data_IF_268315100441
#
_entry.id   IF_268315100441
#
_cell.length_a   1.000
_cell.length_b   1.000
_cell.length_c   1.000
_cell.angle_alpha   90.00
_cell.angle_beta   90.00
_cell.angle_gamma   90.00
#
_symmetry.space_group_name_H-M   'P 1'
#
loop_
_entity.id
_entity.type
_entity.pdbx_description
1 polymer ?
#
# COMPACT_ATOMS: atom_id res chain seq x y z
N UNK A 1 22.31 32.57 6.83
CA UNK A 1 21.06 32.16 7.39
C UNK A 1 19.85 32.19 6.54
N UNK A 2 19.85 30.95 5.88
CA UNK A 2 17.96 30.20 5.19
C UNK A 2 17.18 30.23 5.69
N UNK A 3 16.10 30.48 6.22
CA UNK A 3 15.52 30.50 5.31
C UNK A 3 14.26 29.40 6.11
N UNK A 4 13.37 30.30 7.02
CA UNK A 4 12.55 28.73 7.34
C UNK A 4 11.58 28.45 6.43
N UNK A 5 12.05 27.00 6.01
CA UNK A 5 10.83 26.37 5.46
C UNK A 5 9.75 25.65 6.28
N UNK A 6 9.12 26.53 7.30
CA UNK A 6 7.66 26.12 7.80
C UNK A 6 7.06 25.58 7.25
N UNK A 7 7.31 24.14 7.47
CA UNK A 7 6.06 23.13 6.48
C UNK A 7 4.99 23.47 7.70
N UNK A 8 4.07 24.34 7.82
CA UNK A 8 2.88 24.14 8.75
C UNK A 8 1.78 23.15 9.30
N UNK A 9 2.59 22.70 10.33
CA UNK A 9 1.67 21.59 11.20
C UNK A 9 0.03 21.34 10.92
N UNK A 10 -0.63 22.60 10.48
CA UNK A 10 -1.81 22.45 10.39
C UNK A 10 -1.97 21.59 8.75
N UNK A 11 -1.36 21.98 7.59
CA UNK A 11 -2.05 21.38 6.34
C UNK A 11 -1.60 19.80 6.41
N UNK A 12 -0.47 19.54 7.55
CA UNK A 12 -0.55 17.94 7.70
C UNK A 12 -1.70 17.62 8.52
N UNK A 13 -2.54 18.25 9.41
CA UNK A 13 -3.68 17.86 10.04
C UNK A 13 -4.74 17.65 9.19
N UNK A 14 -4.82 18.81 8.40
CA UNK A 14 -5.94 19.10 7.42
C UNK A 14 -5.70 17.88 6.41
N UNK A 15 -4.43 17.36 5.78
CA UNK A 15 -4.57 16.38 4.73
C UNK A 15 -4.59 14.77 5.90
N UNK A 16 -4.66 14.67 6.95
CA UNK A 16 -5.02 13.70 7.37
C UNK A 16 -5.87 13.34 7.68
N UNK A 17 -7.39 14.39 7.80
CA UNK A 17 -8.37 14.54 8.20
C UNK A 17 -9.26 13.36 7.78
N UNK A 18 -9.71 13.65 6.38
CA UNK A 18 -10.12 12.65 5.55
C UNK A 18 -10.03 11.06 6.11
N UNK A 19 -8.51 10.86 6.43
CA UNK A 19 -8.07 9.53 6.65
C UNK A 19 -8.87 9.04 8.49
N UNK A 20 -8.51 9.97 8.75
CA UNK A 20 -8.63 9.71 10.26
C UNK A 20 -10.70 9.51 10.16
N UNK A 21 -11.38 10.28 9.40
CA UNK A 21 -12.67 10.43 9.57
C UNK A 21 -13.16 8.63 9.03
N UNK A 22 -12.25 8.17 7.75
CA UNK A 22 -12.49 7.01 7.18
C UNK A 22 -12.15 6.29 8.17
N UNK A 23 -11.37 6.27 8.84
CA UNK A 23 -11.08 5.03 9.78
C UNK A 23 -12.04 5.18 11.07
N UNK A 24 -12.21 6.07 11.53
CA UNK A 24 -13.30 6.01 12.34
C UNK A 24 -14.92 5.77 11.88
N UNK A 25 -15.07 5.94 11.23
CA UNK A 25 -16.29 5.27 9.62
C UNK A 25 -16.22 3.78 9.62
N UNK A 26 -15.02 3.34 9.69
CA UNK A 26 -14.21 1.83 9.77
C UNK A 26 -14.45 1.21 11.41
N UNK A 27 -14.68 1.91 12.38
CA UNK A 27 -14.62 1.50 13.65
C UNK A 27 -13.18 1.33 13.84
N UNK A 28 -12.06 1.74 13.55
CA UNK A 28 -10.78 1.22 14.10
C UNK A 28 -10.30 0.44 12.99
N UNK A 29 -11.12 -0.44 12.69
CA UNK A 29 -10.81 -1.84 11.75
C UNK A 29 -9.85 -1.82 10.59
N UNK A 30 -8.36 -1.79 10.20
CA UNK A 30 -7.53 -2.04 9.42
C UNK A 30 -8.41 -2.91 8.30
N UNK A 31 -8.10 -2.55 6.95
CA UNK A 31 -7.70 -3.65 5.66
C UNK A 31 -7.63 -4.87 5.38
N UNK A 32 -8.38 -5.57 5.39
CA UNK A 32 -7.73 -7.30 5.81
C UNK A 32 -6.20 -7.50 4.84
N UNK A 33 -6.31 -6.67 3.51
CA UNK A 33 -5.32 -6.61 2.71
C UNK A 33 -5.21 -5.52 1.68
N UNK A 34 -4.16 -5.34 0.68
CA UNK A 34 -4.48 -4.33 -0.35
C UNK A 34 -3.45 -5.29 -1.57
N UNK A 35 -4.01 -5.17 -2.48
CA UNK A 35 -2.93 -5.17 -3.83
C UNK A 35 -3.11 -3.97 -4.26
N UNK A 36 -1.55 -3.80 -5.08
CA UNK A 36 -1.00 -2.72 -5.72
C UNK A 36 -0.18 -3.00 -6.93
N UNK A 37 -1.01 -2.83 -8.12
CA UNK A 37 -0.45 -3.17 -9.28
C UNK A 37 0.28 -1.24 -9.55
N UNK A 38 1.48 -2.11 -10.18
CA UNK A 38 2.11 -0.82 -10.63
C UNK A 38 2.19 0.35 -9.46
N UNK A 39 2.46 0.02 -8.52
CA UNK A 39 2.03 1.35 -7.54
C UNK A 39 3.51 1.93 -6.88
N UNK A 40 3.49 2.70 -6.48
CA UNK A 40 5.08 3.41 -5.98
C UNK A 40 5.34 4.23 -5.02
N UNK A 41 6.22 4.67 -4.46
CA UNK A 41 6.13 5.63 -3.17
C UNK A 41 6.28 7.19 -3.48
N UNK A 42 5.24 7.99 -3.30
CA UNK A 42 4.98 9.35 -3.55
C UNK A 42 5.62 10.02 -2.40
N UNK A 43 7.30 10.98 -2.81
CA UNK A 43 7.94 11.27 -1.58
C UNK A 43 7.95 12.83 -1.85
N UNK A 44 6.32 12.99 -1.09
CA UNK A 44 5.84 14.57 -1.29
C UNK A 44 5.52 14.30 0.70
N UNK A 45 6.61 15.25 1.14
CA UNK A 45 6.38 15.27 2.28
C UNK A 45 4.88 15.77 3.14
N UNK A 46 3.88 16.12 2.76
CA UNK A 46 2.60 16.18 3.24
C UNK A 46 2.02 14.84 2.93
N UNK A 47 2.81 13.91 2.60
CA UNK A 47 2.05 12.04 2.58
C UNK A 47 2.90 11.47 3.32
N UNK A 48 4.41 12.00 4.26
CA UNK A 48 5.03 10.98 4.54
C UNK A 48 4.42 10.47 5.91
N UNK A 49 3.00 10.84 6.29
CA UNK A 49 2.58 10.26 7.40
C UNK A 49 1.94 9.23 6.97
N UNK A 50 1.57 8.83 5.62
CA UNK A 50 0.66 7.77 4.86
C UNK A 50 1.98 6.58 5.11
N UNK A 51 2.92 6.40 5.25
CA UNK A 51 4.19 5.68 5.25
C UNK A 51 4.69 5.33 6.66
N UNK A 52 4.57 6.16 7.60
CA UNK A 52 5.30 6.04 8.93
C UNK A 52 3.80 5.52 10.21
N UNK A 53 4.16 5.00 10.86
CA UNK A 53 4.84 3.70 10.87
C UNK A 53 4.58 2.82 9.45
N UNK A 54 5.78 1.99 9.45
CA UNK A 54 5.29 1.05 8.25
C UNK A 54 4.33 0.12 8.27
N UNK A 55 3.57 -0.09 6.72
CA UNK A 55 2.35 -0.01 6.95
C UNK A 55 2.36 -1.81 7.10
N UNK A 56 1.07 -1.61 8.46
CA UNK A 56 1.07 -3.47 8.51
C UNK A 56 0.18 -4.24 7.68
N UNK A 57 -0.85 -3.42 7.03
CA UNK A 57 -2.20 -3.93 5.94
C UNK A 57 -0.99 -5.40 5.34
N UNK A 58 -1.67 -6.21 5.09
CA UNK A 58 -0.74 -7.67 4.28
C UNK A 58 -1.39 -6.44 2.67
N UNK A 59 0.26 -6.46 2.30
CA UNK A 59 0.20 -6.33 0.44
C UNK A 59 0.73 -7.44 -0.11
N UNK A 60 0.29 -7.53 -1.79
CA UNK A 60 0.83 -7.89 -2.47
C UNK A 60 1.06 -6.86 -3.72
N UNK A 61 2.02 -7.12 -4.10
CA UNK A 61 2.71 -5.31 -5.18
C UNK A 61 3.04 -6.84 -6.08
N UNK A 62 2.27 -6.20 -7.74
CA UNK A 62 2.43 -6.60 -8.79
C UNK A 62 3.33 -5.61 -9.68
N UNK A 63 4.49 -5.84 -10.06
CA UNK A 63 5.28 -5.21 -11.19
C UNK A 63 5.21 -5.85 -12.28
N UNK A 64 5.63 -4.31 -13.23
CA UNK A 64 5.83 -5.28 -14.58
C UNK A 64 7.27 -4.54 -14.81
N UNK A 65 8.22 -5.47 -15.06
CA UNK A 65 9.99 -5.08 -15.20
C UNK A 65 10.05 -4.25 -16.52
N UNK A 66 8.99 -4.31 -17.37
CA UNK A 66 8.97 -3.22 -18.47
C UNK A 66 8.14 -2.20 -18.58
N UNK A 67 7.97 -1.72 -17.34
CA UNK A 67 7.31 -0.82 -16.92
C UNK A 67 8.08 0.55 -17.08
N UNK A 68 7.52 1.43 -17.73
CA UNK A 68 8.22 2.72 -18.18
C UNK A 68 7.47 3.91 -17.83
N UNK A 69 6.11 3.43 -16.95
CA UNK A 69 5.61 4.85 -16.47
C UNK A 69 5.65 4.83 -15.26
N UNK A 70 6.23 3.76 -14.28
CA UNK A 70 6.56 4.20 -13.11
C UNK A 70 8.05 3.25 -12.85
N UNK A 71 9.43 3.85 -12.76
CA UNK A 71 10.28 3.42 -12.29
C UNK A 71 10.09 2.16 -11.14
N UNK A 72 10.83 0.94 -11.25
CA UNK A 72 11.08 -0.34 -10.73
C UNK A 72 11.86 0.71 -8.93
N UNK A 73 12.72 1.49 -8.56
CA UNK A 73 13.21 1.83 -8.06
C UNK A 73 11.84 2.82 -7.13
N UNK A 74 10.94 3.23 -7.65
CA UNK A 74 9.94 3.89 -7.04
C UNK A 74 8.73 2.87 -6.11
N UNK A 75 9.02 1.84 -7.42
CA UNK A 75 7.42 0.76 -7.05
C UNK A 75 8.44 -0.23 -5.61
N UNK A 76 10.09 -0.32 -5.72
CA UNK A 76 10.60 -1.05 -4.68
C UNK A 76 10.64 -0.22 -3.24
N UNK A 77 10.64 1.18 -3.43
CA UNK A 77 10.56 2.22 -2.43
C UNK A 77 9.38 2.13 -1.22
N UNK A 78 7.77 1.43 -2.07
CA UNK A 78 7.07 1.47 -1.48
C UNK A 78 6.55 0.20 -1.02
N UNK A 79 7.68 -1.22 -1.72
CA UNK A 79 7.42 -2.23 -1.04
C UNK A 79 8.20 -2.30 0.18
N UNK A 80 9.72 -1.39 0.17
CA UNK A 80 10.15 -1.42 1.43
C UNK A 80 9.41 -0.86 2.40
N UNK A 81 8.32 0.35 2.48
CA UNK A 81 7.67 0.66 3.99
C UNK A 81 6.16 -0.40 3.92
N UNK A 82 6.06 -2.23 3.68
CA UNK A 82 5.40 -2.60 4.13
C UNK A 82 5.80 -3.33 4.69
N UNK A 83 5.24 -4.29 5.63
CA UNK A 83 5.93 -4.74 6.73
C UNK A 83 5.02 -6.28 5.89
N UNK A 84 6.41 -7.64 5.89
CA UNK A 84 6.35 -8.75 4.90
C UNK A 84 5.48 -8.98 3.76
N UNK A 85 5.71 -7.53 2.47
CA UNK A 85 4.79 -7.63 1.52
C UNK A 85 5.10 -8.96 0.58
N UNK A 86 4.18 -9.08 0.08
CA UNK A 86 4.08 -10.22 -1.21
C UNK A 86 4.61 -9.56 -2.90
N UNK A 87 5.62 -10.11 -3.35
CA UNK A 87 6.22 -9.35 -4.73
C UNK A 87 5.48 -10.23 -5.55
N UNK A 88 5.66 -9.81 -6.50
CA UNK A 88 5.24 -10.56 -8.26
C UNK A 88 5.65 -9.65 -9.41
N UNK A 89 6.72 -9.95 -9.96
CA UNK A 89 7.43 -9.24 -11.34
C UNK A 89 6.83 -9.87 -12.26
N UNK A 90 6.05 -9.59 -13.62
CA UNK A 90 5.32 -10.20 -14.67
C UNK A 90 6.35 -8.96 -15.96
N UNK A 91 6.50 -9.89 -17.15
CA UNK A 91 7.73 -9.26 -18.16
C UNK A 91 7.12 -8.40 -19.23
N UNK A 92 5.88 -7.68 -18.56
CA UNK A 92 5.29 -6.76 -19.00
C UNK A 92 5.58 -5.26 -18.26
N UNK A 93 4.57 -3.99 -19.67
CA UNK A 93 4.98 -2.62 -18.72
C UNK A 93 3.64 -2.29 -18.01
N UNK A 94 3.56 -1.15 -18.16
CA UNK A 94 2.07 -0.95 -17.07
C UNK A 94 0.43 -0.77 -17.31
N UNK A 95 0.60 -2.28 -17.19
CA UNK A 95 -0.54 -2.87 -17.29
C UNK A 95 -1.16 -4.40 -16.27
N UNK A 96 -2.00 -4.30 -15.86
CA UNK A 96 -2.54 -5.85 -14.84
C UNK A 96 -2.39 -6.83 -16.13
N UNK A 97 -1.63 -7.77 -15.66
CA UNK A 97 -1.55 -9.10 -16.13
C UNK A 97 -2.77 -9.87 -16.20
N UNK A 98 -3.15 -10.69 -17.06
CA UNK A 98 -4.37 -11.48 -17.09
C UNK A 98 -4.27 -12.93 -16.89
N UNK A 99 -2.80 -13.33 -17.80
CA UNK A 99 -2.15 -14.52 -17.74
C UNK A 99 -1.97 -15.14 -16.60
N UNK A 100 -3.11 -16.73 -16.70
CA UNK A 100 -3.01 -17.16 -15.32
C UNK A 100 -1.80 -17.40 -14.54
N UNK A 101 -0.58 -17.29 -14.94
CA UNK A 101 0.50 -17.50 -14.23
C UNK A 101 0.71 -16.37 -13.24
N UNK A 102 0.06 -15.01 -13.38
CA UNK A 102 0.28 -13.59 -12.86
C UNK A 102 -1.33 -13.42 -12.16
N UNK A 103 -2.08 -14.71 -12.68
CA UNK A 103 -3.45 -14.47 -11.90
C UNK A 103 -3.64 -15.12 -10.81
N UNK A 104 -3.42 -16.05 -10.88
CA UNK A 104 -2.84 -17.21 -9.59
C UNK A 104 -2.23 -16.70 -8.18
N UNK A 105 -1.34 -15.87 -8.48
CA UNK A 105 -0.89 -15.20 -7.04
C UNK A 105 -1.94 -14.44 -6.11
N UNK A 106 -2.60 -13.63 -7.25
CA UNK A 106 -3.37 -12.50 -6.67
C UNK A 106 -4.58 -13.17 -5.98
N UNK A 107 -5.31 -14.35 -6.58
CA UNK A 107 -6.05 -15.37 -6.12
C UNK A 107 -5.95 -16.23 -4.84
N UNK A 108 -4.77 -16.78 -4.56
CA UNK A 108 -4.28 -17.14 -3.83
C UNK A 108 -3.95 -15.91 -2.35
N UNK A 109 -3.37 -14.75 -2.69
CA UNK A 109 -3.43 -14.27 -1.70
C UNK A 109 -4.49 -13.35 -0.65
N UNK A 110 -5.24 -13.51 -2.12
CA UNK A 110 -7.23 -12.74 -1.75
C UNK A 110 -7.65 -13.61 -1.09
N UNK A 111 -7.48 -15.25 -1.27
CA UNK A 111 -7.97 -16.23 -0.34
C UNK A 111 -7.39 -16.31 1.35
N UNK A 112 -6.09 -16.24 0.98
CA UNK A 112 -5.67 -16.19 2.18
C UNK A 112 -6.05 -15.26 3.42
N UNK A 113 -5.97 -14.11 3.03
CA UNK A 113 -6.23 -12.73 3.29
C UNK A 113 -7.85 -12.40 3.73
N UNK A 114 -8.21 -12.42 3.03
CA UNK A 114 -10.20 -12.67 2.58
C UNK A 114 -10.99 -13.30 4.06
N UNK A 115 -10.76 -14.39 4.24
CA UNK A 115 -11.28 -14.98 5.73
C UNK A 115 -11.40 -14.12 6.62
N UNK A 116 -12.32 -14.28 7.21
CA UNK A 116 -12.56 -14.09 8.87
C UNK A 116 -11.55 -14.82 9.35
N UNK A 117 -11.31 -14.34 10.57
CA UNK A 117 -9.90 -15.05 11.73
C UNK A 117 -11.54 -15.76 12.36
N UNK A 118 -10.71 -17.09 13.09
CA UNK A 118 -11.46 -17.77 13.85
C UNK A 118 -11.77 -17.66 14.38
N UNK A 119 -13.30 -17.86 14.66
CA UNK A 119 -14.12 -17.21 15.91
C UNK A 119 -13.95 -18.04 16.85
N UNK A 120 -12.83 -17.33 18.01
CA UNK A 120 -12.68 -17.74 19.09
C UNK A 120 -14.41 -18.49 20.14
N UNK A 121 -13.82 -19.43 20.38
CA UNK A 121 -15.69 -20.11 21.03
C UNK A 121 -15.71 -19.62 22.36
N UNK A 122 -16.86 -19.27 22.67
CA UNK A 122 -16.94 -18.44 23.76
C UNK A 122 -17.00 -19.01 25.04
N UNK A 123 -15.32 -18.54 25.87
CA UNK A 123 -15.92 -19.42 27.74
C UNK A 123 -16.89 -19.05 27.99
#
# INVERSE_FOLDING_TARGET
MPGEDGVDEDDDAAGAAWARALRDANAGRPLRFAVCYSAFWAPVEALAWCYRPAIATPTLHVLGSLDTVVDEARSRALVDRCLDPVVVVHPGGHHVPVAREWALPLAGFIREHARDPPTKPGL
#
